data_IF_749394716605
#
_entry.id   IF_749394716605
#
_cell.length_a   1.000
_cell.length_b   1.000
_cell.length_c   1.000
_cell.angle_alpha   90.00
_cell.angle_beta   90.00
_cell.angle_gamma   90.00
#
_symmetry.space_group_name_H-M   'P 1'
#
loop_
_entity.id
_entity.type
_entity.pdbx_description
1 polymer ?
#
# COMPACT_ATOMS: atom_id res chain seq x y z
N UNK A 1 -18.18 -4.35 13.54
CA UNK A 1 -16.93 -3.80 13.69
C UNK A 1 -16.19 -5.26 12.71
N UNK A 2 -16.88 -6.68 12.55
CA UNK A 2 -16.48 -7.64 11.78
C UNK A 2 -16.30 -7.07 10.68
N UNK A 3 -17.22 -6.56 9.81
CA UNK A 3 -17.32 -5.86 8.36
C UNK A 3 -16.43 -5.52 8.12
N UNK A 4 -16.05 -4.15 9.23
CA UNK A 4 -14.78 -3.66 8.85
C UNK A 4 -13.11 -3.72 8.73
N UNK A 5 -12.96 -5.21 10.00
CA UNK A 5 -11.97 -5.61 10.09
C UNK A 5 -11.90 -6.51 8.60
N UNK A 6 -12.92 -7.21 8.56
CA UNK A 6 -12.60 -7.77 7.05
C UNK A 6 -12.32 -7.15 5.55
N UNK A 7 -12.58 -5.80 5.40
CA UNK A 7 -12.33 -5.24 4.44
C UNK A 7 -11.42 -4.94 4.69
N UNK A 8 -10.74 -4.46 5.33
CA UNK A 8 -9.11 -3.99 5.99
C UNK A 8 -8.23 -5.06 5.51
N UNK A 9 -9.06 -6.40 6.02
CA UNK A 9 -8.20 -7.17 5.54
C UNK A 9 -7.68 -8.07 4.20
N UNK A 10 -9.28 -7.74 3.74
CA UNK A 10 -9.58 -7.89 1.97
C UNK A 10 -8.53 -6.81 1.47
N UNK A 11 -8.39 -5.68 2.16
CA UNK A 11 -7.60 -4.30 1.68
C UNK A 11 -6.00 -4.76 1.48
N UNK A 12 -5.59 -4.86 2.50
CA UNK A 12 -4.13 -5.49 3.00
C UNK A 12 -4.03 -6.69 1.96
N UNK A 13 -4.49 -7.67 1.66
CA UNK A 13 -4.16 -8.96 1.41
C UNK A 13 -4.04 -8.28 -0.78
N UNK A 14 -5.03 -7.19 -0.67
CA UNK A 14 -5.19 -7.01 -2.21
C UNK A 14 -3.70 -6.31 -2.25
N UNK A 15 -3.41 -5.08 -1.50
CA UNK A 15 -1.90 -4.58 -1.65
C UNK A 15 -0.62 -5.61 -1.72
N UNK A 16 -0.84 -6.70 -0.82
CA UNK A 16 0.49 -7.59 -0.94
C UNK A 16 0.01 -7.58 -1.99
N UNK A 17 -0.89 -8.88 -2.78
CA UNK A 17 -0.59 -9.25 -3.58
C UNK A 17 -0.38 -8.45 -5.63
N UNK A 18 -0.71 -7.29 -5.32
CA UNK A 18 -0.50 -6.44 -6.45
C UNK A 18 1.04 -6.05 -6.47
N UNK A 19 1.62 -5.97 -4.92
CA UNK A 19 3.31 -5.92 -4.78
C UNK A 19 4.06 -6.77 -5.45
N UNK A 20 3.42 -8.33 -4.99
CA UNK A 20 3.81 -9.25 -5.47
C UNK A 20 4.21 -9.45 -6.59
N UNK A 21 2.70 -9.17 -7.19
CA UNK A 21 2.81 -9.47 -9.28
C UNK A 21 4.12 -8.07 -9.47
N UNK A 22 4.27 -7.06 -9.09
CA UNK A 22 5.20 -5.69 -9.75
C UNK A 22 6.51 -6.35 -9.21
N UNK A 23 6.58 -7.03 -8.40
CA UNK A 23 8.17 -8.02 -7.93
C UNK A 23 8.63 -8.81 -9.22
N UNK A 24 7.36 -9.70 -9.12
CA UNK A 24 7.84 -11.01 -10.26
C UNK A 24 7.87 -10.28 -11.97
N UNK A 25 7.23 -9.60 -11.98
CA UNK A 25 6.95 -8.40 -13.64
C UNK A 25 8.71 -7.78 -13.00
N UNK A 26 9.23 -7.61 -12.16
CA UNK A 26 10.41 -6.88 -12.05
C UNK A 26 11.95 -8.08 -12.29
N UNK A 27 11.46 -8.51 -11.86
CA UNK A 27 12.35 -10.56 -11.94
C UNK A 27 12.27 -10.31 -13.11
N UNK A 28 11.54 -10.72 -14.17
CA UNK A 28 10.81 -11.75 -15.06
C UNK A 28 11.75 -10.40 -15.97
N UNK A 29 11.50 -9.29 -16.22
CA UNK A 29 12.56 -8.57 -16.93
C UNK A 29 13.62 -8.12 -16.42
N UNK A 30 14.28 -8.36 -15.54
CA UNK A 30 15.58 -8.11 -15.50
C UNK A 30 16.28 -9.24 -15.89
N UNK A 31 15.81 -10.71 -15.76
CA UNK A 31 15.90 -11.79 -16.73
C UNK A 31 15.47 -12.06 -17.88
N UNK A 32 15.61 -10.90 -18.29
CA UNK A 32 15.22 -10.96 -20.00
C UNK A 32 14.00 -12.11 -20.66
N UNK A 33 12.81 -11.89 -19.49
CA UNK A 33 11.91 -13.35 -19.43
C UNK A 33 10.49 -12.43 -19.66
N UNK A 34 10.34 -11.39 -21.06
CA UNK A 34 9.90 -10.42 -21.57
C UNK A 34 8.13 -11.17 -21.44
N UNK A 35 8.17 -12.06 -22.08
CA UNK A 35 6.84 -13.00 -21.97
C UNK A 35 6.41 -13.05 -21.23
N UNK A 36 6.59 -13.45 -20.00
CA UNK A 36 5.71 -13.78 -18.72
C UNK A 36 5.10 -12.12 -18.32
N UNK A 37 5.92 -11.65 -18.28
CA UNK A 37 5.46 -9.93 -18.16
C UNK A 37 4.10 -9.46 -19.13
N UNK A 38 4.29 -9.81 -19.93
CA UNK A 38 3.66 -9.18 -21.26
C UNK A 38 2.56 -10.10 -21.04
N UNK A 39 2.34 -11.59 -20.67
CA UNK A 39 1.22 -12.64 -20.73
C UNK A 39 0.96 -11.97 -19.16
N UNK A 40 1.48 -11.30 -17.97
CA UNK A 40 0.69 -10.85 -16.98
C UNK A 40 -0.11 -9.64 -17.22
N UNK A 41 0.32 -8.75 -18.23
CA UNK A 41 -0.32 -7.55 -18.12
C UNK A 41 -1.23 -8.09 -19.13
N UNK A 42 -1.57 -8.55 -20.43
CA UNK A 42 -2.87 -8.87 -20.56
C UNK A 42 -3.45 -9.63 -20.07
N UNK A 43 -3.09 -10.70 -18.99
CA UNK A 43 -3.81 -11.18 -18.11
C UNK A 43 -4.92 -10.45 -16.92
N UNK A 44 -3.98 -9.05 -16.38
CA UNK A 44 -4.12 -8.24 -15.49
C UNK A 44 -5.07 -7.15 -16.58
N UNK A 45 -5.14 -6.89 -17.63
CA UNK A 45 -6.08 -5.86 -18.63
C UNK A 45 -7.05 -7.01 -18.84
N UNK A 46 -7.13 -8.09 -19.58
CA UNK A 46 -7.88 -9.09 -20.61
C UNK A 46 -9.24 -9.66 -19.95
N UNK A 47 -9.82 -10.10 -21.00
CA UNK A 47 -11.49 -10.52 -20.43
C UNK A 47 -11.62 -11.86 -19.69
N UNK A 48 -10.02 -12.53 -19.84
CA UNK A 48 -10.13 -14.34 -18.99
C UNK A 48 -9.76 -13.33 -17.05
N UNK A 49 -9.02 -12.01 -16.94
CA UNK A 49 -9.03 -11.78 -15.67
C UNK A 49 -9.29 -10.38 -15.39
N UNK A 50 -10.35 -9.66 -15.91
CA UNK A 50 -11.42 -8.85 -15.76
C UNK A 50 -11.01 -7.81 -14.40
N UNK A 51 -9.94 -7.20 -14.59
CA UNK A 51 -9.63 -5.93 -13.98
C UNK A 51 -8.37 -6.37 -12.70
N UNK A 52 -7.95 -5.30 -12.02
CA UNK A 52 -7.13 -4.92 -11.16
C UNK A 52 -7.43 -5.96 -9.64
N UNK A 53 -6.09 -6.21 -9.50
CA UNK A 53 -6.38 -7.14 -7.92
C UNK A 53 -6.61 -6.69 -6.74
N UNK A 54 -7.56 -4.72 -7.30
CA UNK A 54 -7.79 -4.38 -5.86
C UNK A 54 -9.46 -4.82 -6.66
N UNK A 55 -9.92 -4.67 -7.98
CA UNK A 55 -11.46 -4.54 -8.47
C UNK A 55 -12.19 -6.13 -8.06
N UNK A 56 -11.14 -7.20 -8.64
CA UNK A 56 -11.72 -8.63 -8.17
C UNK A 56 -11.22 -9.04 -6.52
N UNK A 57 -10.30 -8.81 -6.09
CA UNK A 57 -9.99 -9.27 -4.88
C UNK A 57 -8.64 -10.20 -4.96
N UNK A 58 -7.47 -10.54 -4.37
CA UNK A 58 -6.58 -11.40 -4.32
C UNK A 58 -7.09 -12.54 -4.48
N UNK A 59 -7.92 -13.63 -3.63
CA UNK A 59 -8.12 -14.78 -3.97
C UNK A 59 -8.75 -15.38 -5.29
N UNK A 60 -9.81 -14.36 -5.61
CA UNK A 60 -10.40 -14.71 -6.91
C UNK A 60 -8.97 -14.16 -8.65
N UNK A 61 -8.28 -13.32 -8.02
CA UNK A 61 -7.26 -13.00 -9.01
C UNK A 61 -6.48 -14.45 -9.12
N UNK A 62 -5.76 -14.92 -8.09
CA UNK A 62 -4.99 -16.02 -7.80
C UNK A 62 -5.51 -16.85 -8.28
N UNK A 63 -6.81 -17.45 -7.91
CA UNK A 63 -7.76 -18.72 -8.00
C UNK A 63 -7.88 -18.86 -9.96
N UNK A 64 -7.85 -17.65 -10.51
CA UNK A 64 -7.81 -17.66 -11.44
C UNK A 64 -6.86 -17.95 -12.15
N UNK A 65 -5.88 -17.28 -11.57
CA UNK A 65 -4.36 -17.21 -12.40
C UNK A 65 -3.68 -19.19 -12.47
N UNK A 66 -4.21 -19.34 -11.04
CA UNK A 66 -3.60 -20.86 -11.06
C UNK A 66 -4.40 -21.87 -11.76
N UNK A 67 -5.76 -21.85 -12.09
CA UNK A 67 -6.87 -22.58 -13.07
C UNK A 67 -6.69 -22.28 -14.56
N UNK A 68 -6.00 -21.16 -14.96
CA UNK A 68 -5.89 -20.75 -16.16
C UNK A 68 -4.88 -21.86 -17.25
N UNK A 69 -5.49 -22.42 -18.36
CA UNK A 69 -4.78 -23.28 -18.87
C UNK A 69 -3.12 -22.87 -19.18
N UNK A 70 -2.32 -23.38 -19.97
CA UNK A 70 -1.13 -23.21 -20.63
C UNK A 70 -1.93 -22.80 -22.14
N UNK A 71 -1.13 -21.35 -22.21
CA UNK A 71 -0.46 -21.12 -23.26
C UNK A 71 0.83 -21.50 -24.38
N UNK A 72 0.46 -21.59 -25.45
CA UNK A 72 1.58 -21.67 -26.91
C UNK A 72 1.87 -20.06 -27.01
N UNK A 73 2.84 -19.80 -26.97
CA UNK A 73 3.91 -18.02 -27.23
C UNK A 73 4.82 -18.23 -28.50
N UNK A 74 4.60 -17.91 -29.56
CA UNK A 74 5.66 -17.83 -30.62
C UNK A 74 6.31 -16.56 -30.64
N UNK A 75 7.76 -17.07 -30.20
CA UNK A 75 8.62 -16.11 -30.09
C UNK A 75 9.74 -16.48 -30.92
N UNK A 76 9.47 -14.12 -31.63
CA UNK A 76 10.48 -13.91 -32.67
C UNK A 76 11.55 -13.05 -32.37
N UNK A 77 12.74 -13.77 -32.30
CA UNK A 77 14.11 -13.37 -32.31
C UNK A 77 14.81 -12.81 -33.49
N UNK A 78 14.64 -11.46 -33.82
CA UNK A 78 16.21 -11.32 -34.84
C UNK A 78 17.29 -11.25 -34.22
N UNK A 79 18.26 -12.18 -34.89
CA UNK A 79 19.61 -12.46 -34.56
C UNK A 79 20.66 -11.44 -34.87
N UNK A 80 20.95 -11.26 -34.05
CA UNK A 80 21.56 -9.52 -33.57
C UNK A 80 23.01 -10.09 -34.55
N UNK A 81 23.33 -9.11 -35.58
CA UNK A 81 24.47 -8.89 -36.77
C UNK A 81 25.63 -10.14 -36.31
N UNK A 82 26.61 -11.11 -36.92
CA UNK A 82 27.72 -11.33 -36.10
C UNK A 82 29.05 -9.83 -36.44
N UNK A 83 29.25 -9.96 -35.08
CA UNK A 83 30.25 -8.73 -34.69
C UNK A 83 31.53 -9.32 -35.72
N UNK A 84 31.30 -8.34 -36.93
CA UNK A 84 32.26 -8.50 -38.06
C UNK A 84 32.15 -8.17 -39.62
N UNK A 85 30.92 -8.31 -39.67
CA UNK A 85 30.35 -8.20 -41.29
C UNK A 85 30.38 -6.51 -41.69
N UNK A 86 31.15 -6.02 -42.78
CA UNK A 86 30.85 -4.48 -42.98
C UNK A 86 29.59 -4.34 -43.48
N UNK A 87 29.00 -3.05 -43.19
CA UNK A 87 27.88 -2.75 -43.55
C UNK A 87 27.12 -2.77 -44.46
N UNK A 88 28.05 -2.68 -45.92
CA UNK A 88 27.68 -2.79 -47.01
C UNK A 88 27.62 -3.68 -47.82
N UNK A 89 27.54 -4.81 -47.31
CA UNK A 89 27.93 -6.51 -48.26
C UNK A 89 26.18 -6.87 -48.65
N UNK A 90 25.84 -6.64 -49.41
CA UNK A 90 24.19 -6.99 -50.32
C UNK A 90 24.62 -8.66 -49.79
N UNK A 91 25.02 -9.51 -49.74
CA UNK A 91 25.19 -10.70 -49.28
C UNK A 91 24.75 -11.01 -47.91
N UNK A 92 25.06 -10.15 -47.05
CA UNK A 92 24.21 -10.44 -45.68
C UNK A 92 22.39 -9.91 -45.92
N UNK A 93 22.17 -11.09 -46.41
CA UNK A 93 20.46 -11.33 -46.40
C UNK A 93 19.80 -10.92 -45.54
N UNK A 94 18.54 -10.74 -45.80
CA UNK A 94 17.95 -10.00 -44.44
C UNK A 94 17.75 -10.85 -43.22
N UNK A 95 18.03 -9.47 -41.94
CA UNK A 95 17.92 -10.57 -40.43
C UNK A 95 17.26 -11.87 -40.79
N UNK A 96 17.61 -12.83 -40.51
CA UNK A 96 16.74 -13.51 -39.55
C UNK A 96 16.49 -13.78 -38.65
N UNK A 97 14.88 -13.89 -38.74
CA UNK A 97 14.33 -13.84 -37.60
C UNK A 97 14.25 -15.46 -37.42
N UNK A 98 14.54 -16.03 -35.90
CA UNK A 98 14.31 -16.96 -35.59
C UNK A 98 12.85 -17.50 -34.44
N UNK A 99 12.40 -17.84 -34.94
CA UNK A 99 10.81 -18.14 -34.33
C UNK A 99 10.71 -19.36 -33.07
N UNK A 100 11.03 -19.84 -32.36
CA UNK A 100 10.64 -20.64 -31.33
C UNK A 100 9.53 -20.39 -30.12
N UNK A 101 8.66 -21.88 -30.56
CA UNK A 101 7.49 -21.72 -29.33
C UNK A 101 7.72 -22.21 -27.81
N UNK A 102 7.30 -20.89 -27.06
CA UNK A 102 7.46 -21.30 -25.79
C UNK A 102 6.56 -21.65 -25.02
N UNK A 103 5.97 -22.76 -24.09
CA UNK A 103 4.72 -22.42 -23.24
C UNK A 103 4.73 -21.84 -21.93
N UNK A 104 3.91 -21.31 -21.90
CA UNK A 104 3.98 -20.31 -20.69
C UNK A 104 2.49 -21.27 -19.75
N UNK A 105 2.95 -21.60 -18.43
CA UNK A 105 2.17 -22.66 -17.38
C UNK A 105 1.25 -21.71 -16.46
N UNK A 106 0.20 -20.44 -16.11
CA UNK A 106 -0.02 -20.20 -15.78
C UNK A 106 0.15 -20.61 -14.34
N UNK A 107 -0.12 -21.64 -13.42
CA UNK A 107 0.10 -22.47 -12.71
C UNK A 107 1.39 -22.26 -11.95
N UNK A 108 2.24 -22.48 -12.46
CA UNK A 108 3.86 -21.89 -12.43
C UNK A 108 4.31 -20.50 -12.19
N UNK A 109 3.68 -19.77 -13.02
CA UNK A 109 3.64 -18.06 -12.79
C UNK A 109 2.52 -18.13 -11.80
N UNK A 110 1.62 -18.17 -11.00
CA UNK A 110 0.92 -18.28 -10.08
C UNK A 110 1.61 -18.96 -8.58
N UNK A 111 2.15 -19.73 -8.31
CA UNK A 111 2.60 -20.37 -7.31
C UNK A 111 3.94 -19.46 -7.06
N UNK A 112 5.30 -19.08 -7.98
CA UNK A 112 5.50 -18.07 -8.31
C UNK A 112 5.72 -16.71 -7.28
N UNK A 113 4.00 -15.99 -7.97
CA UNK A 113 3.59 -14.84 -7.60
C UNK A 113 3.51 -15.42 -5.56
N UNK A 114 3.12 -16.50 -5.36
CA UNK A 114 2.46 -16.81 -3.89
C UNK A 114 3.43 -16.58 -3.04
N UNK A 115 4.69 -17.40 -3.31
CA UNK A 115 6.44 -17.40 -2.78
C UNK A 115 6.69 -15.86 -2.94
N UNK A 116 6.46 -15.08 -3.80
CA UNK A 116 7.13 -13.62 -3.59
C UNK A 116 5.97 -13.36 -2.55
N UNK A 117 4.87 -13.38 -2.66
CA UNK A 117 3.82 -12.81 -1.43
C UNK A 117 3.93 -13.25 -0.35
N UNK A 118 4.79 -14.49 -0.13
CA UNK A 118 4.92 -15.12 1.27
C UNK A 118 6.09 -14.35 1.96
N UNK A 119 6.88 -14.16 0.63
CA UNK A 119 8.49 -13.23 1.22
C UNK A 119 8.43 -12.09 1.65
N UNK A 120 7.61 -11.13 1.15
CA UNK A 120 7.27 -10.06 1.06
C UNK A 120 5.95 -9.72 2.26
N UNK A 121 5.43 -10.50 2.78
CA UNK A 121 4.80 -10.80 3.95
C UNK A 121 5.20 -11.04 5.21
N UNK A 122 6.46 -11.58 5.28
CA UNK A 122 7.82 -11.86 6.29
C UNK A 122 8.32 -10.33 6.14
N UNK A 123 9.06 -9.91 5.06
CA UNK A 123 9.56 -8.77 5.31
C UNK A 123 8.89 -7.77 5.87
N UNK A 124 7.40 -7.30 5.24
CA UNK A 124 6.36 -6.51 5.95
C UNK A 124 5.91 -6.82 7.31
N UNK A 125 6.23 -8.12 7.88
CA UNK A 125 5.55 -8.43 9.05
C UNK A 125 6.50 -7.50 10.18
N UNK A 126 8.27 -7.66 9.66
CA UNK A 126 9.21 -6.92 10.67
C UNK A 126 8.84 -5.23 10.25
N UNK A 127 8.98 -4.99 9.31
CA UNK A 127 8.63 -3.61 9.18
C UNK A 127 7.46 -3.05 9.39
N UNK A 128 6.36 -3.72 10.28
CA UNK A 128 5.17 -3.19 10.80
C UNK A 128 6.11 -2.79 11.66
N UNK A 129 6.86 -3.30 12.92
CA UNK A 129 7.52 -3.39 13.95
C UNK A 129 7.94 -1.97 13.75
N UNK A 130 8.42 -1.40 12.92
CA UNK A 130 8.85 -0.02 13.01
C UNK A 130 7.98 1.14 12.99
N UNK A 131 6.83 0.52 12.46
CA UNK A 131 5.19 1.46 12.48
C UNK A 131 5.02 1.56 13.98
N UNK A 132 5.31 0.59 14.57
CA UNK A 132 4.75 0.70 16.22
C UNK A 132 5.39 1.04 17.28
N UNK A 133 7.24 1.04 17.58
CA UNK A 133 7.55 1.74 17.52
C UNK A 133 7.89 3.63 17.70
N UNK A 134 7.66 3.54 16.62
CA UNK A 134 8.05 4.78 16.20
C UNK A 134 6.56 5.56 16.83
N UNK A 135 5.55 4.91 16.54
CA UNK A 135 4.17 5.51 16.95
C UNK A 135 4.24 5.60 18.39
N UNK A 136 4.66 4.62 19.10
CA UNK A 136 5.06 4.81 20.55
C UNK A 136 5.85 5.77 21.35
N UNK A 137 7.02 6.00 20.65
CA UNK A 137 7.72 7.28 20.84
C UNK A 137 7.36 8.51 20.53
N UNK A 138 6.03 8.72 19.33
CA UNK A 138 5.54 9.40 18.80
C UNK A 138 4.67 9.89 20.15
N UNK A 139 4.04 8.82 20.16
CA UNK A 139 2.76 9.23 21.77
C UNK A 139 3.34 10.20 22.84
N UNK A 140 4.75 9.13 23.57
CA UNK A 140 5.50 9.51 24.41
C UNK A 140 5.82 11.13 24.34
N UNK A 141 6.28 11.47 23.04
CA UNK A 141 6.12 12.59 22.58
C UNK A 141 5.58 13.84 22.77
N UNK A 142 3.92 13.32 22.19
CA UNK A 142 2.91 13.80 22.07
C UNK A 142 2.41 14.77 23.56
N UNK A 143 2.48 13.15 24.58
CA UNK A 143 2.22 13.44 26.05
C UNK A 143 2.71 14.14 26.99
N UNK A 144 4.43 14.33 26.37
CA UNK A 144 5.49 15.03 26.91
C UNK A 144 5.08 16.93 26.74
N UNK A 145 4.62 16.68 25.32
CA UNK A 145 4.13 18.15 24.61
C UNK A 145 2.59 18.70 25.26
N UNK A 146 1.88 17.72 25.31
CA UNK A 146 0.43 18.06 25.97
C UNK A 146 0.74 18.62 27.23
N UNK A 147 1.44 18.03 28.46
CA UNK A 147 2.08 18.40 29.21
C UNK A 147 2.82 19.85 29.26
N UNK A 148 3.54 19.82 28.26
CA UNK A 148 3.86 21.35 27.70
C UNK A 148 3.12 22.38 27.90
N UNK A 149 2.37 22.13 26.45
CA UNK A 149 0.76 23.16 26.00
C UNK A 149 0.08 23.94 27.59
N UNK A 150 -0.09 22.92 28.34
CA UNK A 150 -1.48 23.35 29.50
C UNK A 150 -0.09 24.03 30.33
N UNK A 151 1.67 24.27 30.49
CA UNK A 151 2.12 24.91 31.14
C UNK A 151 2.49 26.28 30.22
N UNK A 152 2.34 26.17 28.86
CA UNK A 152 2.08 27.22 27.94
C UNK A 152 1.26 27.75 28.12
N UNK A 153 0.02 27.21 28.23
CA UNK A 153 -0.96 27.78 29.11
C UNK A 153 -0.79 29.22 30.19
N UNK A 154 -0.70 28.83 31.19
CA UNK A 154 -0.25 29.00 32.01
C UNK A 154 1.01 30.34 31.97
N UNK A 155 1.87 30.25 30.63
CA UNK A 155 3.08 30.87 30.59
C UNK A 155 2.60 32.41 29.91
N UNK A 156 1.76 31.82 28.73
CA UNK A 156 0.81 32.63 28.13
C UNK A 156 0.36 33.75 29.05
N UNK A 157 -0.81 33.48 29.76
CA UNK A 157 -0.81 34.55 30.86
C UNK A 157 -0.01 35.13 31.12
N UNK A 158 1.19 34.77 31.63
CA UNK A 158 2.25 35.27 32.47
C UNK A 158 3.13 35.88 31.43
N UNK A 159 4.05 35.94 30.20
CA UNK A 159 4.74 36.76 29.59
C UNK A 159 3.55 37.00 27.95
N UNK A 160 2.73 37.02 27.74
CA UNK A 160 2.29 37.24 26.39
C UNK A 160 2.53 35.96 25.56
N UNK A 161 1.62 36.41 24.24
CA UNK A 161 1.45 35.24 23.16
C UNK A 161 2.79 35.52 22.16
N UNK A 162 3.14 36.20 22.02
CA UNK A 162 4.33 36.35 20.88
C UNK A 162 5.35 35.40 21.59
N UNK A 163 5.68 35.79 22.68
CA UNK A 163 7.43 34.68 23.07
C UNK A 163 6.73 33.38 23.92
N UNK A 164 5.65 32.95 23.94
CA UNK A 164 5.38 31.57 24.23
C UNK A 164 5.29 31.15 22.83
N UNK A 165 4.70 31.77 21.91
CA UNK A 165 4.97 30.75 20.23
C UNK A 165 6.18 30.66 19.99
N UNK A 166 7.14 32.04 20.42
CA UNK A 166 8.57 31.61 19.89
C UNK A 166 9.38 30.11 21.26
N UNK A 167 8.85 30.12 22.07
CA UNK A 167 9.49 28.94 22.65
C UNK A 167 8.98 27.53 22.21
N UNK A 168 7.75 27.61 21.75
CA UNK A 168 6.68 26.62 21.11
C UNK A 168 7.55 26.04 20.00
N UNK A 169 7.39 26.62 19.35
CA UNK A 169 8.34 26.83 18.11
C UNK A 169 9.79 26.32 17.44
N UNK A 170 10.44 26.48 18.89
CA UNK A 170 12.23 25.77 18.82
C UNK A 170 12.19 24.60 19.53
N UNK A 171 10.92 24.12 19.90
CA UNK A 171 11.22 22.56 20.92
C UNK A 171 10.74 21.23 19.91
N UNK A 172 9.57 21.70 19.04
CA UNK A 172 8.83 20.56 18.60
C UNK A 172 9.52 20.73 17.42
N UNK A 173 10.12 19.76 16.37
CA UNK A 173 10.39 18.56 15.73
C UNK A 173 9.92 17.46 15.74
N UNK A 174 8.59 17.04 15.25
CA UNK A 174 7.88 15.75 15.48
C UNK A 174 9.01 15.31 14.28
N UNK A 175 9.91 13.67 14.94
CA UNK A 175 10.75 12.67 14.53
C UNK A 175 10.20 11.88 13.46
N UNK A 176 9.36 13.09 12.60
CA UNK A 176 8.78 11.72 10.95
C UNK A 176 10.31 11.36 10.89
N UNK A 177 10.69 10.09 10.70
CA UNK A 177 12.08 9.53 10.20
C UNK A 177 11.78 9.29 8.87
N UNK A 178 12.36 9.99 7.76
CA UNK A 178 12.17 9.99 5.96
C UNK A 178 12.06 8.75 5.23
N UNK A 179 12.95 7.85 5.57
CA UNK A 179 13.20 6.70 4.97
C UNK A 179 13.92 5.81 6.31
N UNK A 180 12.37 4.78 6.94
CA UNK A 180 12.79 3.50 7.48
C UNK A 180 13.79 2.43 6.74
N UNK A 181 13.47 2.12 5.37
CA UNK A 181 13.72 1.25 4.84
C UNK A 181 14.75 2.04 4.06
N UNK A 182 16.22 2.20 3.95
CA UNK A 182 17.15 1.91 3.40
C UNK A 182 17.90 0.60 2.74
N UNK A 183 17.26 -0.67 2.88
CA UNK A 183 17.64 -2.00 2.26
C UNK A 183 17.67 -2.00 1.36
N UNK A 184 19.10 -2.88 0.76
CA UNK A 184 19.22 -3.49 -0.63
C UNK A 184 17.63 -4.91 -1.10
N UNK A 185 17.00 -4.81 -0.12
CA UNK A 185 15.94 -5.59 -0.20
C UNK A 185 15.04 -6.00 -1.23
N UNK A 186 13.77 -6.71 -1.40
CA UNK A 186 13.20 -6.98 -2.48
C UNK A 186 12.60 -5.81 -3.26
N UNK A 187 12.45 -5.67 -4.57
CA UNK A 187 12.28 -4.45 -5.45
C UNK A 187 10.56 -4.01 -4.46
N UNK A 188 10.04 -2.50 -4.89
CA UNK A 188 9.35 -2.32 -4.25
C UNK A 188 8.90 -2.43 -2.68
N UNK A 189 10.08 -2.33 -1.79
CA UNK A 189 9.84 -2.62 -0.63
C UNK A 189 9.58 -2.28 0.46
N UNK A 190 10.08 -0.62 -0.07
CA UNK A 190 9.49 0.65 0.42
C UNK A 190 8.22 1.30 -0.20
N UNK A 191 8.21 1.23 -1.44
CA UNK A 191 6.47 1.49 -1.75
C UNK A 191 5.42 0.46 -1.53
N UNK A 192 5.80 -0.83 -0.98
CA UNK A 192 4.68 -1.71 0.06
C UNK A 192 4.58 -0.91 1.60
N UNK A 193 5.85 -0.78 1.95
CA UNK A 193 5.77 -0.24 3.36
C UNK A 193 4.76 1.11 3.59
N UNK A 194 5.10 2.24 2.64
CA UNK A 194 4.32 3.42 2.25
C UNK A 194 2.89 3.07 2.34
N UNK A 195 2.39 2.12 1.29
CA UNK A 195 1.09 1.67 1.15
C UNK A 195 0.27 0.86 2.33
N UNK A 196 1.04 0.22 3.01
CA UNK A 196 0.57 -0.16 4.22
C UNK A 196 0.71 0.73 5.31
N UNK A 197 1.02 1.44 5.65
CA UNK A 197 1.41 2.91 6.30
C UNK A 197 0.31 3.58 6.19
N UNK A 198 0.01 3.72 4.73
CA UNK A 198 -0.99 4.56 4.11
C UNK A 198 -2.53 4.07 4.64
N UNK A 199 -2.60 2.74 4.46
CA UNK A 199 -3.87 1.78 4.81
C UNK A 199 -4.21 1.63 6.37
N UNK A 200 -2.83 1.09 7.10
CA UNK A 200 -2.60 1.29 8.62
C UNK A 200 -3.77 2.48 9.49
N UNK A 201 -2.89 3.74 9.15
CA UNK A 201 -3.33 5.28 9.03
C UNK A 201 -5.11 5.42 8.55
N UNK A 202 -5.15 5.19 7.47
CA UNK A 202 -6.42 5.01 7.25
C UNK A 202 -7.96 4.63 7.88
N UNK A 203 -7.31 3.15 8.07
CA UNK A 203 -8.41 2.39 8.94
C UNK A 203 -8.40 2.55 10.55
N UNK A 204 -7.46 3.36 11.11
CA UNK A 204 -7.32 4.03 12.23
C UNK A 204 -8.37 5.14 12.28
N UNK A 205 -8.18 5.91 11.30
CA UNK A 205 -9.17 7.30 11.10
C UNK A 205 -10.16 6.64 11.01
N UNK A 206 -11.02 5.78 9.92
CA UNK A 206 -12.07 4.99 10.08
C UNK A 206 -12.54 5.12 11.62
N UNK A 207 -11.52 4.07 12.11
CA UNK A 207 -12.21 3.12 13.26
C UNK A 207 -12.18 4.78 14.47
N UNK A 208 -11.60 5.57 14.91
CA UNK A 208 -11.53 6.51 15.33
C UNK A 208 -12.93 7.80 15.01
N UNK A 209 -13.39 7.92 14.03
CA UNK A 209 -14.79 8.73 13.26
C UNK A 209 -15.82 8.17 14.21
N UNK A 210 -15.60 7.08 13.31
CA UNK A 210 -17.13 6.05 14.54
C UNK A 210 -16.87 6.14 16.20
N UNK A 211 -15.94 6.14 16.48
CA UNK A 211 -15.82 6.57 18.55
C UNK A 211 -16.52 7.41 18.23
N UNK A 212 -16.23 8.82 17.60
CA UNK A 212 -16.75 10.60 17.40
C UNK A 212 -18.24 9.87 17.34
N UNK A 213 -18.59 9.97 16.57
CA UNK A 213 -19.99 8.98 16.18
C UNK A 213 -20.87 8.42 17.39
N UNK A 214 -20.27 7.94 18.17
CA UNK A 214 -20.76 7.14 19.06
C UNK A 214 -20.93 8.18 20.77
N UNK A 215 -19.52 9.03 20.71
CA UNK A 215 -19.48 9.94 21.94
C UNK A 215 -20.32 11.07 21.37
N UNK A 216 -20.62 11.64 20.39
CA UNK A 216 -21.41 12.73 19.69
C UNK A 216 -20.56 13.84 19.56
N UNK A 217 -19.22 13.71 19.63
CA UNK A 217 -18.03 14.62 19.05
C UNK A 217 -18.61 15.10 17.16
N UNK A 218 -19.57 16.16 17.17
CA UNK A 218 -20.05 16.01 15.63
C UNK A 218 -18.57 17.40 14.99
N UNK A 219 -17.80 18.15 15.85
CA UNK A 219 -16.71 19.15 15.75
C UNK A 219 -15.97 18.35 15.15
N UNK A 220 -15.23 17.55 16.09
CA UNK A 220 -14.04 16.79 15.80
C UNK A 220 -14.08 15.99 14.20
N UNK A 221 -15.61 15.19 14.61
CA UNK A 221 -15.67 14.45 13.16
C UNK A 221 -15.85 15.49 12.16
N UNK A 222 -16.57 16.41 11.72
CA UNK A 222 -16.33 17.61 10.65
C UNK A 222 -15.05 17.95 9.93
N UNK A 223 -14.27 18.11 11.20
CA UNK A 223 -12.91 18.55 10.69
C UNK A 223 -12.19 17.73 10.25
N UNK A 224 -12.04 16.30 10.69
CA UNK A 224 -11.31 14.84 10.05
C UNK A 224 -11.88 14.67 8.77
N UNK A 225 -13.36 14.82 8.44
CA UNK A 225 -13.88 14.84 7.41
C UNK A 225 -13.33 15.47 6.03
N UNK A 226 -12.74 17.39 6.49
CA UNK A 226 -12.83 18.01 5.72
C UNK A 226 -10.65 17.70 5.71
N UNK A 227 -10.03 17.28 6.38
CA UNK A 227 -8.47 17.03 6.41
C UNK A 227 -8.87 15.49 5.62
N UNK A 228 -9.33 14.57 5.91
CA UNK A 228 -9.65 13.47 4.94
C UNK A 228 -10.14 13.48 3.68
N UNK A 229 -10.78 14.80 3.28
CA UNK A 229 -11.42 14.85 1.93
C UNK A 229 -10.39 14.61 0.91
N UNK A 230 -10.43 13.67 -0.02
CA UNK A 230 -9.56 13.27 -1.26
C UNK A 230 -8.88 14.86 -2.22
N UNK A 231 -9.15 16.22 -2.14
CA UNK A 231 -8.27 17.09 -2.90
C UNK A 231 -7.35 17.45 -2.31
N UNK A 232 -7.18 16.59 -0.63
CA UNK A 232 -5.44 16.99 0.36
C UNK A 232 -4.46 15.70 -0.21
N UNK A 233 -4.80 14.78 -0.56
CA UNK A 233 -4.10 13.81 -1.33
C UNK A 233 -3.38 12.78 0.08
N UNK A 234 -3.35 13.09 1.05
CA UNK A 234 -2.93 13.17 2.57
C UNK A 234 -3.27 11.55 2.71
N UNK A 235 -1.99 10.74 3.44
CA UNK A 235 -2.20 9.66 3.53
C UNK A 235 -0.87 9.61 4.81
N UNK A 236 -1.07 8.23 5.71
CA UNK A 236 0.36 8.16 6.17
C UNK A 236 0.59 8.77 7.28
N UNK A 237 2.36 9.03 7.47
CA UNK A 237 2.51 10.64 8.26
C UNK A 237 2.35 11.36 7.58
N UNK A 238 2.12 11.80 6.65
CA UNK A 238 1.91 13.58 6.03
C UNK A 238 0.28 13.99 6.43
N UNK A 239 -0.44 12.84 6.84
CA UNK A 239 -2.17 13.28 7.79
C UNK A 239 -1.51 13.18 8.82
N UNK A 240 -0.80 12.69 9.60
CA UNK A 240 -0.43 12.89 10.88
C UNK A 240 -0.10 14.18 11.21
N UNK A 241 0.97 14.42 10.42
CA UNK A 241 1.58 16.04 10.46
C UNK A 241 0.95 17.02 10.30
N UNK A 242 -0.36 17.08 9.28
CA UNK A 242 -1.18 17.89 9.27
C UNK A 242 -1.96 17.74 10.31
N UNK A 243 -2.40 16.53 11.01
CA UNK A 243 -3.09 16.78 12.08
C UNK A 243 -2.09 17.90 13.55
N UNK A 244 -1.32 17.09 13.55
CA UNK A 244 -0.22 17.98 14.57
C UNK A 244 -0.17 19.60 14.48
N UNK A 245 0.06 19.88 13.75
CA UNK A 245 0.11 21.38 13.21
C UNK A 245 -1.01 22.28 13.12
N UNK A 246 -2.48 20.88 13.52
CA UNK A 246 -3.32 21.84 14.15
C UNK A 246 -4.48 22.17 12.92
N UNK A 247 -5.52 23.19 13.23
CA UNK A 247 -6.81 22.63 12.31
C UNK A 247 -6.29 23.73 10.95
N UNK A 248 -6.53 23.39 9.98
CA UNK A 248 -5.96 23.92 8.35
C UNK A 248 -7.32 24.45 8.66
N UNK A 249 -6.78 26.13 8.28
CA UNK A 249 -8.11 26.72 7.31
C UNK A 249 -7.85 27.06 6.29
N UNK A 250 -8.38 26.03 5.09
CA UNK A 250 -8.23 25.87 3.25
C UNK A 250 -8.66 27.61 3.35
N UNK A 251 -7.90 28.28 3.30
CA UNK A 251 -7.79 29.44 2.22
C UNK A 251 -7.56 28.86 0.80
N UNK A 252 -8.80 28.97 0.13
CA UNK A 252 -9.20 29.11 -1.42
C UNK A 252 -8.19 30.25 -1.94
N UNK A 253 -7.41 30.25 -2.08
CA UNK A 253 -6.52 31.62 -2.59
C UNK A 253 -6.54 31.61 -3.97
N UNK A 254 -8.31 31.99 -4.42
CA UNK A 254 -7.74 31.88 -6.16
C UNK A 254 -6.91 32.02 -6.71
N UNK A 255 -5.49 32.48 -6.64
CA UNK A 255 -4.55 32.72 -7.44
C UNK A 255 -3.35 31.61 -7.37
N UNK A 256 -3.24 31.09 -5.91
CA UNK A 256 -2.84 29.73 -5.55
C UNK A 256 -2.97 28.26 -5.38
N UNK A 257 -3.83 27.66 -6.43
CA UNK A 257 -4.15 26.46 -6.35
C UNK A 257 -3.39 25.01 -5.36
N UNK A 258 -2.05 25.62 -5.86
CA UNK A 258 -0.50 24.11 -5.54
C UNK A 258 -0.57 24.09 -4.39
N UNK A 259 -0.83 24.79 -3.04
CA UNK A 259 -1.20 24.46 -1.92
C UNK A 259 -1.68 24.84 -0.75
N UNK A 260 -2.81 23.93 0.33
CA UNK A 260 -3.61 24.69 0.93
C UNK A 260 -2.68 25.82 2.40
N UNK A 261 -3.08 26.22 2.73
CA UNK A 261 -2.22 27.38 3.73
C UNK A 261 -2.58 27.27 4.92
N UNK A 262 -1.93 26.62 5.71
CA UNK A 262 -2.21 26.49 7.21
C UNK A 262 -2.22 27.84 7.91
N UNK A 263 -3.39 28.15 8.13
CA UNK A 263 -3.61 29.28 8.89
C UNK A 263 -4.32 28.94 10.22
N UNK A 264 -3.06 29.03 11.46
CA UNK A 264 -3.53 28.74 12.90
C UNK A 264 -4.83 29.74 13.54
N UNK A 265 -5.86 29.18 13.46
CA UNK A 265 -7.29 29.65 14.09
C UNK A 265 -6.56 29.91 15.64
N UNK A 266 -5.99 30.77 16.42
CA UNK A 266 -6.07 31.38 18.03
C UNK A 266 -7.13 31.18 18.72
N UNK A 267 -6.77 30.37 19.55
CA UNK A 267 -8.30 30.17 20.66
C UNK A 267 -9.15 29.30 20.43
N UNK A 268 -9.99 29.77 19.74
CA UNK A 268 -11.57 29.43 19.46
C UNK A 268 -11.80 27.80 19.14
N UNK A 269 -10.92 27.83 18.27
CA UNK A 269 -10.49 26.53 17.02
C UNK A 269 -10.00 25.22 18.03
N UNK A 270 -8.87 25.27 19.77
CA UNK A 270 -8.62 24.56 20.41
C UNK A 270 -9.71 24.05 21.57
N UNK A 271 -10.47 25.06 21.78
CA UNK A 271 -11.81 24.76 22.94
C UNK A 271 -13.01 24.32 21.89
N UNK A 272 -12.77 24.15 20.90
CA UNK A 272 -14.00 22.82 19.87
C UNK A 272 -13.50 21.75 19.13
N UNK A 273 -11.73 21.75 19.42
CA UNK A 273 -11.26 20.47 18.50
C UNK A 273 -10.19 20.91 19.31
N UNK A 274 -9.42 19.16 19.79
CA UNK A 274 -8.16 19.24 20.31
C UNK A 274 -7.29 18.56 19.33
N UNK A 275 -6.57 19.01 17.96
CA UNK A 275 -5.85 18.47 17.42
C UNK A 275 -4.94 17.17 17.41
N UNK A 276 -3.76 17.71 18.58
CA UNK A 276 -2.89 17.00 19.31
C UNK A 276 -3.44 15.35 20.00
N UNK A 277 -4.56 15.96 20.49
CA UNK A 277 -5.09 14.82 20.89
C UNK A 277 -5.68 13.90 19.92
N UNK A 278 -6.26 14.30 19.17
CA UNK A 278 -6.64 13.72 17.79
C UNK A 278 -6.18 12.71 17.37
N UNK A 279 -4.57 13.57 17.19
CA UNK A 279 -3.44 12.27 16.37
C UNK A 279 -3.01 11.52 17.31
N UNK A 280 -2.98 11.62 18.36
CA UNK A 280 -2.40 10.59 19.91
C UNK A 280 -3.12 9.29 19.27
N UNK A 281 -4.58 9.96 19.43
CA UNK A 281 -5.70 8.52 19.61
C UNK A 281 -5.46 7.87 18.36
N UNK A 282 -5.70 8.45 17.17
CA UNK A 282 -5.30 8.11 15.68
C UNK A 282 -3.75 6.86 16.04
N UNK A 283 -2.96 7.90 16.51
CA UNK A 283 -1.71 6.47 16.56
C UNK A 283 -1.50 5.75 17.62
N UNK A 284 -2.36 5.71 18.32
CA UNK A 284 -3.05 4.76 19.42
C UNK A 284 -3.24 3.62 18.93
N UNK A 285 -4.60 3.78 17.72
CA UNK A 285 -5.10 3.26 16.92
C UNK A 285 -4.15 2.62 15.89
N UNK A 286 -3.16 2.83 15.04
CA UNK A 286 -2.59 2.58 14.45
C UNK A 286 -1.99 1.08 14.84
N UNK A 287 -1.10 1.38 16.61
CA UNK A 287 -0.75 0.35 17.00
C UNK A 287 -1.58 -0.82 16.83
N UNK A 288 -2.94 -0.48 17.26
CA UNK A 288 -3.66 -1.87 17.59
C UNK A 288 -3.94 -2.41 16.19
N UNK A 289 -4.15 -1.45 15.10
CA UNK A 289 -4.32 -1.78 13.61
C UNK A 289 -3.17 -3.04 13.11
N UNK A 290 -1.84 -2.29 13.62
CA UNK A 290 -0.33 -2.86 13.14
C UNK A 290 -0.43 -4.33 13.45
N UNK A 291 -0.67 -4.47 14.85
CA UNK A 291 -1.16 -5.30 15.81
C UNK A 291 -1.86 -7.01 14.86
N UNK A 292 -2.79 -6.78 14.59
CA UNK A 292 -4.03 -7.21 13.62
C UNK A 292 -3.43 -7.57 12.38
N UNK A 293 -2.90 -6.77 11.61
CA UNK A 293 -2.10 -7.03 10.50
C UNK A 293 -1.45 -7.95 10.54
N UNK A 294 -0.06 -7.72 11.69
CA UNK A 294 0.81 -9.02 11.85
C UNK A 294 0.31 -10.47 12.03
N UNK A 295 -0.64 -10.27 12.81
CA UNK A 295 -1.37 -11.71 12.76
C UNK A 295 -2.28 -12.06 11.54
N UNK A 296 -2.59 -11.24 10.49
CA UNK A 296 -3.24 -11.62 8.71
C UNK A 296 -1.55 -12.54 8.38
N UNK A 297 -0.82 -11.33 8.44
CA UNK A 297 0.25 -11.57 7.61
C UNK A 297 1.26 -13.13 8.16
N UNK A 298 1.01 -13.37 9.26
CA UNK A 298 1.61 -14.67 9.66
C UNK A 298 0.66 -15.53 9.24
N UNK A 299 -0.61 -15.59 8.51
CA UNK A 299 -1.30 -16.63 8.38
C UNK A 299 -1.13 -16.73 6.95
N UNK A 300 -0.79 -16.38 5.92
CA UNK A 300 -0.78 -15.88 4.27
C UNK A 300 0.06 -17.21 3.73
N UNK A 301 1.18 -18.12 4.63
CA UNK A 301 1.27 -19.33 3.53
C UNK A 301 0.18 -20.33 4.15
N UNK A 302 -0.33 -20.54 4.94
CA UNK A 302 -1.54 -21.01 5.07
C UNK A 302 -2.66 -21.17 4.48
N UNK A 303 -3.05 -19.95 4.22
CA UNK A 303 -3.84 -18.94 2.87
C UNK A 303 -3.80 -20.03 1.36
N UNK A 304 -1.90 -19.69 1.03
CA UNK A 304 -1.82 -19.88 0.08
C UNK A 304 -2.16 -21.33 -0.07
N UNK A 305 -1.42 -22.73 1.03
CA UNK A 305 -1.72 -23.87 0.80
C UNK A 305 -3.56 -24.36 0.63
N UNK A 306 -4.19 -23.58 0.96
CA UNK A 306 -6.00 -23.56 1.14
C UNK A 306 -5.92 -23.15 -0.22
N UNK A 307 -5.72 -22.27 -0.68
CA UNK A 307 -6.17 -21.77 -2.31
C UNK A 307 -5.64 -22.86 -3.24
N UNK A 308 -4.14 -23.60 -3.61
CA UNK A 308 -3.97 -24.50 -3.88
C UNK A 308 -4.49 -25.64 -3.93
N UNK A 309 -4.79 -25.95 -2.91
CA UNK A 309 -5.32 -27.35 -2.42
C UNK A 309 -6.94 -27.48 -2.91
N UNK A 310 -7.81 -25.75 -2.99
CA UNK A 310 -8.65 -25.76 -3.59
C UNK A 310 -9.03 -25.67 -4.68
N UNK A 311 -7.83 -25.46 -5.82
CA UNK A 311 -7.92 -25.11 -6.85
C UNK A 311 -7.53 -26.65 -7.39
N UNK A 312 -6.79 -27.40 -6.99
CA UNK A 312 -6.28 -28.77 -7.37
C UNK A 312 -7.70 -29.87 -7.28
N UNK A 313 -8.49 -29.64 -6.10
CA UNK A 313 -9.85 -30.15 -6.33
C UNK A 313 -10.73 -30.02 -7.33
N UNK A 314 -11.04 -28.97 -7.56
CA UNK A 314 -12.08 -28.52 -9.08
C UNK A 314 -11.38 -29.12 -10.20
N UNK A 315 -9.97 -29.27 -10.56
CA UNK A 315 -9.43 -29.47 -11.27
C UNK A 315 -9.54 -31.34 -11.44
N UNK A 316 -8.98 -31.93 -10.10
CA UNK A 316 -9.35 -32.93 -10.19
C UNK A 316 -11.09 -33.48 -9.97
N UNK A 317 -12.19 -32.81 -9.84
CA UNK A 317 -13.65 -32.81 -9.99
C UNK A 317 -14.13 -32.92 -11.55
N UNK A 318 -13.32 -31.55 -11.94
CA UNK A 318 -13.67 -31.50 -13.36
C UNK A 318 -13.28 -32.14 -14.42
N UNK A 319 -11.81 -33.01 -14.29
CA UNK A 319 -11.39 -34.32 -14.49
C UNK A 319 -12.27 -35.68 -14.87
N UNK A 320 -12.65 -35.72 -13.52
CA UNK A 320 -13.48 -36.93 -12.99
C UNK A 320 -14.91 -37.12 -13.47
N UNK A 321 -15.55 -35.71 -13.62
CA UNK A 321 -16.82 -35.52 -14.77
C UNK A 321 -16.77 -35.97 -16.03
N UNK A 322 -15.72 -35.88 -16.74
CA UNK A 322 -15.97 -35.69 -18.42
C UNK A 322 -15.72 -34.79 -19.12
N UNK A 323 -16.04 -33.97 -18.21
CA UNK A 323 -16.40 -32.33 -18.78
C UNK A 323 -15.34 -31.95 -19.67
N UNK A 324 -14.17 -32.64 -19.75
CA UNK A 324 -12.63 -32.30 -20.51
C UNK A 324 -12.93 -32.52 -21.82
N UNK A 325 -14.21 -32.95 -22.63
CA UNK A 325 -14.07 -32.48 -24.08
C UNK A 325 -14.56 -31.46 -24.83
N UNK A 326 -14.95 -30.39 -23.94
CA UNK A 326 -15.17 -29.03 -23.88
C UNK A 326 -13.74 -27.88 -23.93
N UNK A 327 -12.66 -28.10 -23.42
CA UNK A 327 -12.01 -27.16 -22.28
C UNK A 327 -10.87 -27.19 -23.23
N UNK A 328 -10.49 -27.72 -24.27
CA UNK A 328 -9.74 -27.39 -25.57
C UNK A 328 -10.04 -26.96 -27.12
N UNK A 329 -11.20 -26.71 -27.54
CA UNK A 329 -11.97 -25.89 -28.43
C UNK A 329 -12.11 -25.15 -27.97
#
# INVERSE_FOLDING_TARGET
MQAEAADAERRLKNVLTEKSLQTAMYYWLELRGNMYSEYMARFTEGEGGGGSVVARGWRTFLSNLLSSPPEEVIIEKVVKKPRGGSGTNPYLAARKVVSYTEVIEPMTLGRRILDIRAQLAAELFHDLELIESENERDLELIESENERVQQFYQDELRYGIKEATRLRLRTWQPVVDTDAINSTDTPYRSSLYLAVLALVTKVSLERYKKELRIVGDKHTLAWLDKIGDANLTLSGNDLIEAMLNGPMVLINDGKDRARPKVVQPLRVAADVVQPLRVAAEVMALRVSVVREFKGLLAGVPQEHQALIQGVLERQLRARASGDSEDMLS
#
